data_IF_954679273869
#
_entry.id   IF_954679273869
#
_cell.length_a   1.000
_cell.length_b   1.000
_cell.length_c   1.000
_cell.angle_alpha   90.00
_cell.angle_beta   90.00
_cell.angle_gamma   90.00
#
_symmetry.space_group_name_H-M   'P 1'
#
loop_
_entity.id
_entity.type
_entity.pdbx_description
1 polymer ?
#
# COMPACT_ATOMS: atom_id res chain seq x y z
N UNK A 1 -9.36 -1.12 -23.38
CA UNK A 1 -9.23 0.25 -22.74
C UNK A 1 -8.41 0.34 -21.60
N UNK A 2 -7.32 0.35 -21.30
CA UNK A 2 -6.84 0.50 -19.94
C UNK A 2 -7.50 1.84 -19.02
N UNK A 3 -8.13 1.82 -18.08
CA UNK A 3 -8.14 2.62 -17.06
C UNK A 3 -7.18 3.02 -16.59
N UNK A 4 -6.82 3.97 -16.23
CA UNK A 4 -5.84 4.97 -15.46
C UNK A 4 -5.99 4.63 -14.23
N UNK A 5 -7.08 4.04 -13.48
CA UNK A 5 -6.90 3.28 -12.28
C UNK A 5 -6.16 1.84 -12.50
N UNK A 6 -5.81 1.18 -14.04
CA UNK A 6 -5.43 0.25 -13.92
C UNK A 6 -3.40 -0.01 -13.83
N UNK A 7 -3.47 1.53 -14.44
CA UNK A 7 -1.81 1.54 -14.63
C UNK A 7 -1.44 2.40 -13.13
N UNK A 8 -2.36 2.58 -12.63
CA UNK A 8 -2.16 3.33 -11.28
C UNK A 8 -1.93 2.14 -9.98
N UNK A 9 -2.25 1.19 -10.04
CA UNK A 9 -2.36 -0.09 -9.19
C UNK A 9 -0.98 -0.56 -9.65
N UNK A 10 -1.01 -1.09 -10.92
CA UNK A 10 0.52 -1.28 -11.36
C UNK A 10 2.00 -0.53 -10.88
N UNK A 11 1.75 0.65 -10.68
CA UNK A 11 3.07 1.27 -10.22
C UNK A 11 2.45 0.89 -8.69
N UNK A 12 1.32 1.09 -8.05
CA UNK A 12 1.59 0.66 -6.66
C UNK A 12 2.06 -0.58 -6.12
N UNK A 13 1.60 -1.97 -7.26
CA UNK A 13 2.22 -3.18 -6.91
C UNK A 13 3.79 -2.83 -7.11
N UNK A 14 4.60 -2.86 -8.01
CA UNK A 14 5.76 -2.62 -8.44
C UNK A 14 6.51 -1.61 -6.93
N UNK A 15 5.94 -0.52 -7.00
CA UNK A 15 6.71 0.65 -6.21
C UNK A 15 6.83 -0.57 -4.47
N UNK A 16 5.74 -1.36 -4.02
CA UNK A 16 5.48 -2.41 -2.77
C UNK A 16 6.64 -3.87 -2.66
N UNK A 17 6.80 -4.07 -3.92
CA UNK A 17 7.41 -5.57 -4.59
C UNK A 17 8.99 -4.99 -4.31
N UNK A 18 8.99 -3.41 -5.32
CA UNK A 18 10.50 -3.13 -4.66
C UNK A 18 10.83 -2.79 -3.39
N UNK A 19 10.15 -2.09 -2.34
CA UNK A 19 10.16 -1.55 -1.14
C UNK A 19 10.44 -3.08 -0.46
N UNK A 20 9.81 -3.92 -0.57
CA UNK A 20 9.65 -5.38 0.05
C UNK A 20 11.39 -6.36 -0.49
N UNK A 21 11.65 -6.48 -2.03
CA UNK A 21 12.69 -6.94 -2.07
C UNK A 21 14.04 -5.94 -1.78
N UNK A 22 14.24 -4.46 -1.27
CA UNK A 22 14.88 -4.45 -0.54
C UNK A 22 14.79 -4.09 0.82
N UNK A 23 13.49 -4.21 1.65
CA UNK A 23 13.78 -4.64 2.98
C UNK A 23 13.40 -6.14 3.43
N UNK A 24 13.05 -6.68 2.72
CA UNK A 24 13.24 -8.39 2.67
C UNK A 24 14.31 -8.70 2.99
N UNK A 25 15.55 -9.17 4.41
CA UNK A 25 16.73 -10.11 4.12
C UNK A 25 16.60 -11.35 4.39
N UNK A 26 16.45 -12.15 3.48
CA UNK A 26 16.59 -13.55 3.61
C UNK A 26 15.42 -14.31 2.23
N UNK A 27 15.27 -15.26 2.92
CA UNK A 27 14.67 -16.45 1.69
C UNK A 27 12.83 -16.01 2.26
N UNK A 28 12.10 -16.48 1.00
CA UNK A 28 10.52 -16.29 1.14
C UNK A 28 10.32 -17.61 2.37
N UNK A 29 9.87 -16.76 3.39
CA UNK A 29 9.08 -17.33 4.37
C UNK A 29 7.98 -18.35 4.27
N UNK A 30 7.68 -19.43 4.90
CA UNK A 30 6.61 -20.25 4.75
C UNK A 30 5.89 -20.19 6.06
N UNK A 31 6.26 -18.94 7.05
CA UNK A 31 5.60 -18.64 8.52
C UNK A 31 4.18 -17.71 7.67
N UNK A 32 3.33 -18.18 9.14
CA UNK A 32 2.41 -17.05 9.04
C UNK A 32 2.66 -15.87 9.26
N UNK A 33 1.88 -14.82 8.38
CA UNK A 33 2.48 -13.40 8.54
C UNK A 33 1.38 -12.22 8.67
N UNK A 34 1.79 -10.91 9.11
CA UNK A 34 0.93 -10.43 9.28
C UNK A 34 1.08 -8.92 8.54
N UNK A 35 0.48 -8.18 7.40
CA UNK A 35 1.33 -7.07 6.80
C UNK A 35 -0.17 -5.70 7.12
N UNK A 36 0.94 -4.94 7.38
CA UNK A 36 0.21 -3.74 7.61
C UNK A 36 0.88 -2.49 6.06
N UNK A 37 -0.29 -1.85 5.52
CA UNK A 37 0.72 -0.81 4.52
C UNK A 37 -0.79 0.84 4.18
N UNK A 38 0.19 1.71 4.29
CA UNK A 38 -0.28 2.65 4.19
C UNK A 38 0.11 3.03 3.08
N UNK A 39 -0.86 3.72 2.33
CA UNK A 39 -0.84 4.42 1.46
C UNK A 39 -0.83 6.22 1.31
N UNK A 40 -0.21 7.34 1.20
CA UNK A 40 -0.64 8.33 1.95
C UNK A 40 0.10 8.78 0.59
N UNK A 41 -1.09 9.44 -0.07
CA UNK A 41 -1.14 9.97 -1.54
C UNK A 41 -1.36 11.04 -1.73
N UNK A 42 -0.98 11.74 -2.81
CA UNK A 42 -0.70 12.95 -3.01
C UNK A 42 -2.07 13.58 -2.91
N UNK A 43 -2.38 15.03 -2.62
CA UNK A 43 -3.82 15.42 -2.66
C UNK A 43 -3.99 16.16 -3.68
N UNK A 44 -5.36 16.11 -4.36
CA UNK A 44 -5.23 16.45 -5.67
C UNK A 44 -4.90 18.19 -5.57
N UNK A 45 -4.98 18.74 -6.44
CA UNK A 45 -5.02 20.08 -6.88
C UNK A 45 -5.82 20.98 -6.37
N UNK A 46 -7.00 20.15 -6.48
CA UNK A 46 -8.51 21.15 -6.85
C UNK A 46 -8.42 21.11 -4.99
N UNK A 47 -8.84 20.45 -3.97
CA UNK A 47 -8.32 20.63 -3.03
C UNK A 47 -7.88 21.54 -2.24
N UNK A 48 -7.07 22.51 -2.54
CA UNK A 48 -6.50 23.53 -1.88
C UNK A 48 -6.49 24.32 -3.07
N UNK A 49 -6.15 26.03 -2.86
CA UNK A 49 -6.21 26.99 -3.27
C UNK A 49 -4.60 27.33 -3.95
N UNK A 50 -4.60 28.58 -4.99
CA UNK A 50 -3.37 29.00 -5.00
C UNK A 50 -2.44 29.03 -3.78
N UNK A 51 -3.15 29.91 -2.89
CA UNK A 51 -2.43 29.96 -1.91
C UNK A 51 -2.30 28.87 -0.70
N UNK A 52 -2.60 27.90 -1.30
CA UNK A 52 -2.67 26.70 0.22
C UNK A 52 -3.31 26.99 0.94
N UNK A 53 -5.02 27.30 0.75
CA UNK A 53 -5.53 27.16 1.76
C UNK A 53 -6.67 25.96 0.93
N UNK A 54 -7.64 25.35 1.82
CA UNK A 54 -8.36 24.41 1.44
C UNK A 54 -9.65 24.92 0.89
N UNK A 55 -9.50 24.20 -0.31
CA UNK A 55 -11.03 24.82 -1.07
C UNK A 55 -12.18 24.05 -1.02
N UNK A 56 -13.05 24.76 -1.78
CA UNK A 56 -14.26 23.70 -1.43
C UNK A 56 -14.59 22.26 -1.34
N UNK A 57 -13.71 22.01 -2.26
CA UNK A 57 -13.40 20.22 -2.31
C UNK A 57 -12.55 19.81 -1.24
N UNK A 58 -11.97 20.04 -0.83
CA UNK A 58 -11.22 19.81 0.10
C UNK A 58 -11.85 18.52 1.36
N UNK A 59 -11.06 17.51 1.22
CA UNK A 59 -11.16 15.89 2.18
C UNK A 59 -10.69 15.86 3.02
N UNK A 60 -11.10 15.69 3.89
CA UNK A 60 -9.99 15.14 5.60
C UNK A 60 -9.24 13.73 5.04
N UNK A 61 -10.19 12.96 4.69
CA UNK A 61 -10.15 11.71 4.33
C UNK A 61 -9.73 11.12 3.04
N UNK A 62 -9.25 10.19 2.37
CA UNK A 62 -8.98 9.82 0.62
C UNK A 62 -10.10 8.78 0.67
N UNK A 63 -11.09 9.03 -0.10
CA UNK A 63 -11.91 8.47 -0.48
C UNK A 63 -12.23 8.46 -1.89
N UNK A 64 -10.60 8.94 -2.58
CA UNK A 64 -10.66 8.50 -3.92
C UNK A 64 -10.30 7.28 -4.60
N UNK A 65 -10.25 6.89 -6.10
CA UNK A 65 -9.73 5.81 -6.41
C UNK A 65 -8.07 5.81 -6.19
N UNK A 66 -7.65 4.60 -6.47
CA UNK A 66 -8.49 3.67 -6.11
C UNK A 66 -8.77 2.97 -4.70
N UNK A 67 -10.12 1.93 -5.00
CA UNK A 67 -10.42 1.36 -4.00
C UNK A 67 -9.37 0.68 -2.90
N UNK A 68 -9.68 0.48 -1.71
CA UNK A 68 -9.31 -0.21 -0.80
C UNK A 68 -8.87 -2.04 -1.17
N UNK A 69 -9.99 -2.46 -2.12
CA UNK A 69 -10.05 -3.89 -2.29
C UNK A 69 -9.01 -3.86 -3.07
N UNK A 70 -8.89 -2.86 -4.12
CA UNK A 70 -7.89 -3.40 -5.26
C UNK A 70 -6.51 -2.54 -4.94
N UNK A 71 -6.08 -2.09 -3.72
CA UNK A 71 -5.05 -1.80 -2.97
C UNK A 71 -4.54 -2.86 -2.27
N UNK A 72 -5.41 -3.70 -1.85
CA UNK A 72 -5.45 -4.89 -1.11
C UNK A 72 -5.21 -6.08 -1.91
N UNK A 73 -5.58 -6.05 -3.04
CA UNK A 73 -4.85 -7.26 -4.30
C UNK A 73 -3.59 -6.67 -4.57
N UNK A 74 -3.34 -5.68 -5.17
CA UNK A 74 -1.99 -4.93 -5.38
C UNK A 74 -0.92 -5.24 -4.36
N UNK A 75 -1.40 -5.62 -3.31
CA UNK A 75 -0.21 -5.15 -1.89
C UNK A 75 -0.01 -7.40 -2.15
N UNK A 76 -1.24 -7.55 -1.82
CA UNK A 76 -0.79 -9.41 -1.95
C UNK A 76 0.19 -9.90 -2.83
N UNK A 77 -0.57 -9.57 -4.07
CA UNK A 77 0.28 -9.90 -5.65
C UNK A 77 1.73 -9.34 -5.23
N UNK A 78 1.87 -8.29 -4.89
CA UNK A 78 3.01 -7.96 -5.24
C UNK A 78 3.88 -8.70 -4.11
N UNK A 79 3.83 -8.91 -2.97
CA UNK A 79 4.40 -9.45 -1.56
C UNK A 79 4.48 -11.04 -2.00
N UNK A 80 3.59 -11.83 -2.54
CA UNK A 80 3.91 -13.21 -2.64
C UNK A 80 5.16 -13.56 -3.74
N UNK A 81 5.67 -14.46 -3.37
CA UNK A 81 7.04 -14.70 -4.07
C UNK A 81 8.03 -14.14 -3.62
N UNK A 82 7.82 -12.93 -2.70
CA UNK A 82 8.87 -11.62 -2.26
C UNK A 82 9.16 -12.17 -1.00
N UNK A 83 8.40 -12.02 -0.28
CA UNK A 83 7.83 -12.39 1.33
C UNK A 83 7.48 -13.42 2.00
N UNK A 84 6.51 -14.04 1.30
CA UNK A 84 6.03 -15.45 1.81
C UNK A 84 5.61 -16.14 0.24
N UNK A 85 5.34 -17.31 0.74
CA UNK A 85 5.38 -18.15 -0.88
C UNK A 85 3.78 -18.04 -1.11
N UNK A 86 2.69 -17.90 -0.55
CA UNK A 86 1.42 -18.49 -1.11
C UNK A 86 0.62 -17.35 0.29
N UNK A 87 -0.44 -16.33 -0.72
CA UNK A 87 -1.08 -15.23 0.09
C UNK A 87 -2.35 -15.55 1.25
N UNK A 88 -2.50 -17.29 1.45
CA UNK A 88 -2.88 -18.14 2.35
C UNK A 88 -1.96 -17.93 3.53
N UNK A 89 -0.66 -17.28 3.60
CA UNK A 89 -0.05 -17.37 5.30
C UNK A 89 -0.18 -16.36 5.67
N UNK A 90 -1.20 -15.43 5.14
CA UNK A 90 -1.18 -13.69 5.43
C UNK A 90 -2.37 -13.80 6.42
N UNK A 91 -2.44 -13.79 7.67
CA UNK A 91 -3.19 -14.04 8.48
C UNK A 91 -3.80 -12.55 9.33
N UNK A 92 -3.13 -11.29 8.95
CA UNK A 92 -3.81 -10.23 9.65
C UNK A 92 -2.88 -9.65 8.28
N UNK A 93 -4.13 -8.55 8.22
CA UNK A 93 -4.21 -7.55 6.77
C UNK A 93 -4.35 -6.09 7.40
N UNK A 94 -3.74 -5.15 7.37
CA UNK A 94 -4.40 -3.36 7.46
C UNK A 94 -3.47 -3.14 6.86
N UNK A 95 -5.27 -2.40 6.07
CA UNK A 95 -4.24 -1.01 4.83
C UNK A 95 -5.49 -0.29 5.01
N UNK A 96 -4.70 1.01 4.81
CA UNK A 96 -5.01 2.07 5.16
C UNK A 96 -4.49 3.55 3.85
N UNK A 97 -5.50 3.83 3.46
CA UNK A 97 -5.16 5.34 2.68
C UNK A 97 -5.63 6.34 3.14
N UNK A 98 -4.96 7.63 2.98
CA UNK A 98 -5.03 8.60 3.90
C UNK A 98 -3.96 9.78 2.02
N UNK A 99 -3.87 10.64 2.44
CA UNK A 99 -3.46 12.00 1.70
C UNK A 99 -2.13 12.22 2.79
N UNK A 100 -0.93 12.77 1.60
CA UNK A 100 0.72 12.69 1.92
C UNK A 100 0.30 14.36 1.71
N UNK A 101 0.26 15.48 2.63
CA UNK A 101 0.30 16.78 2.80
C UNK A 101 1.62 17.61 3.00
N UNK A 102 2.93 16.91 3.43
CA UNK A 102 4.09 17.06 4.01
C UNK A 102 4.81 16.95 2.59
N UNK A 103 5.07 15.88 2.13
CA UNK A 103 5.97 16.14 0.81
C UNK A 103 5.51 16.29 -0.58
N UNK A 104 4.19 16.42 -0.55
CA UNK A 104 3.50 16.01 -2.25
C UNK A 104 3.88 15.26 -3.40
N UNK A 105 4.35 13.91 -2.48
CA UNK A 105 4.30 13.03 -2.93
C UNK A 105 4.09 11.41 -2.58
N UNK A 106 3.58 10.65 -3.19
CA UNK A 106 3.13 9.44 -3.19
C UNK A 106 3.96 8.82 -1.98
N UNK A 107 3.64 7.82 -0.67
CA UNK A 107 4.41 7.40 -0.05
C UNK A 107 3.22 6.34 0.73
N UNK A 108 4.38 5.00 0.53
CA UNK A 108 3.81 3.39 0.40
C UNK A 108 4.53 2.93 1.70
N UNK A 109 4.08 2.57 2.79
CA UNK A 109 4.53 2.34 3.97
C UNK A 109 4.47 1.04 4.30
N UNK A 110 5.41 0.10 4.95
CA UNK A 110 4.85 -1.50 4.19
C UNK A 110 5.60 -2.03 5.74
N UNK A 111 4.58 -3.10 6.64
CA UNK A 111 5.58 -3.48 7.28
C UNK A 111 4.31 -4.83 7.61
N UNK A 112 5.67 -6.11 7.92
CA UNK A 112 4.99 -7.18 7.90
C UNK A 112 6.21 -8.51 9.08
N UNK A 113 5.26 -8.61 9.49
CA UNK A 113 5.34 -9.62 10.69
C UNK A 113 5.84 -10.95 10.77
N UNK A 114 6.94 -11.88 10.66
CA UNK A 114 6.76 -12.86 10.67
C UNK A 114 6.13 -13.53 12.05
N UNK A 115 5.24 -14.55 11.76
CA UNK A 115 4.90 -14.92 13.38
C UNK A 115 5.50 -16.85 13.23
N UNK A 116 6.16 -16.75 14.03
CA UNK A 116 6.99 -17.75 14.32
C UNK A 116 6.05 -18.82 15.41
N UNK A 117 5.11 -20.05 14.62
CA UNK A 117 4.58 -20.82 15.98
C UNK A 117 5.63 -21.23 16.60
N UNK A 118 5.05 -21.70 17.92
CA UNK A 118 5.74 -21.90 19.20
C UNK A 118 5.08 -23.59 18.97
N UNK A 119 6.62 -24.54 18.83
CA UNK A 119 6.29 -25.81 18.79
C UNK A 119 6.11 -26.27 20.45
N UNK A 120 4.54 -27.00 20.48
CA UNK A 120 4.08 -27.46 22.22
C UNK A 120 4.80 -28.75 21.78
#
# INVERSE_FOLDING_TARGET
MTSDAGEKLKKYEEAIRNAAVDSWQGEVTREPVKVAVRFYLKRPKNQTTSTGRKSSKWRLFNTSKPDIDKLTRSVLDALTGVIYADDSQVIGLEIEKGYNDTIGNDVTLIDVAEIKQVSS
#
